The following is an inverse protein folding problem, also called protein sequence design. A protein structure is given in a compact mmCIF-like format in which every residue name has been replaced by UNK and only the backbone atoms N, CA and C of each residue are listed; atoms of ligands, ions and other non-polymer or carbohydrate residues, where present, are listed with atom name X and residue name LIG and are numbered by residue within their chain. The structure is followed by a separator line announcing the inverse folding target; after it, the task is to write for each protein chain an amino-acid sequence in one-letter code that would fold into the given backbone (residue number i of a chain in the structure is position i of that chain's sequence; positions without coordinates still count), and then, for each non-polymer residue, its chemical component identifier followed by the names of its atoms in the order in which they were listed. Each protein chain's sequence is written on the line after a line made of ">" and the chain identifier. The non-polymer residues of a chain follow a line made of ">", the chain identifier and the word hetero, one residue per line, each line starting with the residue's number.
data_IF_848540891124
#
_entry.id   IF_848540891124
#
_cell.length_a   1.000
_cell.length_b   1.000
_cell.length_c   1.000
_cell.angle_alpha   90.00
_cell.angle_beta   90.00
_cell.angle_gamma   90.00
#
_symmetry.space_group_name_H-M   'P 1'
#
loop_
_entity.id
_entity.type
_entity.pdbx_description
1 polymer ?
#
# COMPACT_ATOMS: atom_id res chain seq x y z
N UNK A 1 -17.19 -4.90 18.19
CA UNK A 1 -15.85 -4.32 18.58
C UNK A 1 -15.16 -3.41 19.44
N UNK A 2 -14.52 -4.00 20.41
CA UNK A 2 -13.82 -2.76 20.58
C UNK A 2 -12.46 -2.29 20.08
N UNK A 3 -12.42 -0.63 20.27
CA UNK A 3 -11.25 -0.48 19.47
C UNK A 3 -10.21 -0.31 20.79
N UNK A 4 -8.98 -0.61 20.19
CA UNK A 4 -7.75 -0.94 21.26
C UNK A 4 -7.63 1.38 21.68
N UNK A 5 -7.02 0.74 23.10
CA UNK A 5 -6.82 2.35 23.81
C UNK A 5 -6.11 3.38 22.91
N UNK A 6 -6.23 4.25 22.69
CA UNK A 6 -5.97 5.41 22.16
C UNK A 6 -6.49 5.29 20.41
N UNK A 7 -7.10 4.69 20.13
CA UNK A 7 -7.66 4.62 18.71
C UNK A 7 -8.99 5.78 18.76
N UNK A 8 -9.40 6.73 17.99
CA UNK A 8 -10.48 7.59 17.87
C UNK A 8 -11.28 6.91 17.25
N UNK A 9 -12.47 7.39 17.07
CA UNK A 9 -13.54 6.66 16.36
C UNK A 9 -13.64 7.15 14.89
N UNK A 10 -13.10 8.41 14.75
CA UNK A 10 -12.99 8.92 13.36
C UNK A 10 -11.86 8.24 12.35
N UNK A 11 -10.47 8.17 13.45
CA UNK A 11 -9.40 7.20 12.71
C UNK A 11 -9.80 5.83 12.20
N UNK A 12 -10.65 5.20 13.25
CA UNK A 12 -11.25 4.01 12.86
C UNK A 12 -11.89 3.62 11.22
N UNK A 13 -13.48 4.74 12.04
CA UNK A 13 -14.09 4.58 10.97
C UNK A 13 -13.15 5.11 9.45
N UNK A 14 -12.31 5.70 9.06
CA UNK A 14 -10.78 6.17 8.09
C UNK A 14 -10.61 4.82 7.45
N UNK A 15 -10.10 4.11 8.18
CA UNK A 15 -9.13 2.93 7.81
C UNK A 15 -10.09 1.69 7.28
N UNK A 16 -11.34 1.39 7.44
CA UNK A 16 -12.52 0.15 7.86
C UNK A 16 -12.58 -0.35 6.85
N UNK A 17 -12.47 0.55 5.17
CA UNK A 17 -12.87 -0.09 4.02
C UNK A 17 -11.24 0.15 3.32
N UNK A 18 -10.58 0.98 2.93
CA UNK A 18 -9.18 0.70 2.45
C UNK A 18 -8.59 0.25 2.69
N UNK A 19 -8.08 0.17 4.37
CA UNK A 19 -6.97 -0.45 5.06
C UNK A 19 -7.09 -1.98 5.17
N UNK A 20 -8.70 -2.56 5.29
CA UNK A 20 -9.01 -3.54 5.56
C UNK A 20 -8.68 -4.62 4.02
N UNK A 21 -9.56 -4.04 3.34
CA UNK A 21 -9.15 -4.54 1.78
C UNK A 21 -7.85 -4.71 1.33
N UNK A 22 -6.97 -4.16 1.68
CA UNK A 22 -5.48 -4.13 1.52
C UNK A 22 -4.80 -5.22 2.48
N UNK A 23 -5.13 -5.20 3.67
CA UNK A 23 -4.56 -6.00 4.34
C UNK A 23 -4.77 -7.54 4.47
N UNK A 24 -6.34 -7.46 3.86
CA UNK A 24 -6.86 -9.00 3.39
C UNK A 24 -5.60 -9.42 2.29
N UNK A 25 -5.98 -8.56 1.08
CA UNK A 25 -5.15 -8.92 -0.08
C UNK A 25 -3.93 -9.39 -0.14
N UNK A 26 -3.16 -8.40 1.01
CA UNK A 26 -1.75 -8.67 1.24
C UNK A 26 -1.54 -9.73 1.97
N UNK A 27 -1.98 -10.49 3.41
CA UNK A 27 -1.66 -11.34 3.93
C UNK A 27 -2.50 -12.73 3.37
N UNK A 28 -4.15 -12.61 3.44
CA UNK A 28 -5.06 -13.50 3.30
C UNK A 28 -4.92 -14.30 2.61
N UNK A 29 -4.91 -13.27 1.10
CA UNK A 29 -4.70 -13.81 -0.43
C UNK A 29 -3.09 -13.64 -1.12
N UNK A 30 -2.79 -12.84 -1.08
CA UNK A 30 -1.02 -12.34 -1.73
C UNK A 30 -0.32 -13.79 -0.72
N UNK A 31 -0.52 -13.71 1.01
CA UNK A 31 0.06 -14.70 2.17
C UNK A 31 1.71 -13.85 2.00
N UNK A 32 1.94 -12.67 1.88
CA UNK A 32 2.88 -11.98 1.67
C UNK A 32 3.99 -12.59 2.68
N UNK A 33 5.43 -12.88 2.57
CA UNK A 33 6.28 -12.98 3.17
C UNK A 33 7.44 -12.13 3.22
N UNK A 34 8.06 -12.25 4.37
CA UNK A 34 9.63 -11.29 4.65
C UNK A 34 10.58 -12.04 3.54
N UNK A 35 11.06 -10.64 3.11
CA UNK A 35 11.81 -10.74 1.75
C UNK A 35 11.13 -11.03 0.17
N UNK A 36 10.08 -11.20 0.29
CA UNK A 36 9.37 -11.20 -1.20
C UNK A 36 9.00 -10.07 -1.90
N UNK A 37 9.06 -9.86 -2.72
CA UNK A 37 9.12 -8.87 -3.59
C UNK A 37 7.57 -8.52 -4.42
N UNK A 38 6.64 -7.55 -4.16
CA UNK A 38 5.56 -7.27 -4.26
C UNK A 38 5.64 -6.35 -5.33
N UNK A 39 4.71 -5.97 -6.18
CA UNK A 39 4.50 -5.23 -6.75
C UNK A 39 3.03 -4.72 -6.67
N UNK A 40 2.73 -3.20 -6.66
CA UNK A 40 1.93 -3.03 -6.33
C UNK A 40 1.10 -1.70 -7.09
N UNK A 41 -0.01 -1.80 -7.95
CA UNK A 41 -0.60 -1.33 -9.33
C UNK A 41 -1.27 0.08 -8.28
N UNK A 42 -1.17 1.00 -8.80
CA UNK A 42 -1.88 2.57 -8.38
C UNK A 42 -1.67 2.36 -6.86
N UNK A 43 -0.98 3.50 -6.82
CA UNK A 43 -0.49 4.73 -5.61
C UNK A 43 -1.74 5.18 -4.63
N UNK A 44 -3.43 4.95 -5.18
CA UNK A 44 -4.40 5.58 -4.48
C UNK A 44 -4.51 4.95 -3.05
N UNK A 45 -5.14 5.12 -2.47
CA UNK A 45 -5.86 5.16 -0.86
C UNK A 45 -5.69 3.27 -0.20
N UNK A 46 -6.10 2.46 -1.51
CA UNK A 46 -5.76 1.33 -1.06
C UNK A 46 -4.62 0.66 -1.65
N UNK A 47 -3.83 1.36 -2.29
CA UNK A 47 -2.53 1.15 -2.56
C UNK A 47 -0.97 1.53 -1.91
N UNK A 48 -1.49 2.98 -1.45
CA UNK A 48 -0.72 3.21 -0.32
C UNK A 48 -0.78 2.26 1.52
N UNK A 49 -2.18 1.75 1.10
CA UNK A 49 -2.48 1.14 2.58
C UNK A 49 -1.73 -0.34 2.07
N UNK A 50 -1.83 -1.03 1.17
CA UNK A 50 -0.88 -2.36 0.90
C UNK A 50 0.62 -2.21 0.61
N UNK A 51 0.85 -0.64 0.17
CA UNK A 51 2.08 -0.89 -0.01
C UNK A 51 2.73 -0.81 2.15
N UNK A 52 2.45 0.25 2.77
CA UNK A 52 2.60 0.39 4.43
C UNK A 52 2.50 -1.01 4.93
N UNK A 53 1.27 -1.91 4.42
CA UNK A 53 1.35 -3.36 4.96
C UNK A 53 2.45 -4.21 4.43
N UNK A 54 2.47 -4.20 3.40
CA UNK A 54 3.18 -5.20 2.85
C UNK A 54 5.04 -4.70 3.63
N UNK A 55 5.54 -3.69 3.92
CA UNK A 55 6.48 -3.06 3.75
C UNK A 55 6.25 -3.02 5.69
N UNK A 56 5.65 -3.23 6.08
CA UNK A 56 5.57 -3.55 7.75
C UNK A 56 5.26 -5.63 8.09
N UNK A 57 5.61 -5.92 6.65
CA UNK A 57 5.80 -7.59 6.98
C UNK A 57 7.54 -7.67 6.94
N UNK A 58 7.97 -6.95 6.17
CA UNK A 58 9.43 -7.22 5.51
C UNK A 58 9.32 -7.30 4.21
N UNK A 59 8.65 -7.24 3.13
CA UNK A 59 8.48 -7.67 1.46
C UNK A 59 9.18 -6.13 1.00
N UNK A 60 9.07 -6.52 -0.05
CA UNK A 60 10.43 -5.56 -0.93
C UNK A 60 9.05 -5.16 -1.75
N UNK A 61 8.46 -3.63 -1.78
CA UNK A 61 7.68 -3.07 -2.77
C UNK A 61 8.00 -2.42 -3.75
N UNK A 62 7.64 -2.78 -4.82
CA UNK A 62 7.70 -1.82 -6.17
C UNK A 62 5.72 -1.40 -6.26
N UNK A 63 6.04 0.16 -6.44
CA UNK A 63 4.76 0.77 -6.56
C UNK A 63 4.61 1.43 -7.85
N UNK A 64 3.84 0.97 -8.43
CA UNK A 64 3.54 1.24 -10.25
C UNK A 64 2.22 2.28 -9.92
N UNK A 65 2.57 3.76 -10.12
CA UNK A 65 1.67 4.79 -10.94
C UNK A 65 2.03 5.24 -11.79
N UNK A 66 1.28 6.05 -12.67
CA UNK A 66 1.37 6.80 -13.59
C UNK A 66 1.74 8.56 -13.25
N UNK A 67 1.27 8.90 -11.67
CA UNK A 67 1.38 10.45 -11.16
C UNK A 67 2.27 10.15 -10.24
N UNK A 68 3.66 11.15 -10.48
CA UNK A 68 4.52 10.91 -9.76
C UNK A 68 4.73 11.64 -8.52
N UNK A 69 3.79 12.24 -7.87
CA UNK A 69 3.04 12.95 -6.91
C UNK A 69 2.87 11.92 -5.83
N UNK A 70 2.36 11.15 -6.65
CA UNK A 70 1.26 9.47 -5.52
C UNK A 70 2.69 8.79 -5.43
N UNK A 71 3.65 8.45 -6.41
CA UNK A 71 4.55 7.94 -6.15
C UNK A 71 5.70 8.18 -5.12
N UNK A 72 6.44 9.67 -5.34
CA UNK A 72 6.69 10.24 -4.44
C UNK A 72 6.59 10.10 -3.00
N UNK A 73 4.88 10.45 -2.90
CA UNK A 73 4.16 10.09 -1.57
C UNK A 73 4.87 8.16 -0.69
N UNK A 74 4.24 7.22 -2.06
CA UNK A 74 4.33 5.93 -1.55
C UNK A 74 5.85 5.95 -1.16
N UNK A 75 7.02 6.91 -1.86
CA UNK A 75 7.88 6.32 -1.41
C UNK A 75 8.24 6.67 0.30
N UNK A 76 7.52 8.00 0.59
CA UNK A 76 8.28 8.43 1.89
C UNK A 76 7.15 7.31 3.08
N UNK A 77 6.28 6.58 2.64
CA UNK A 77 5.31 5.64 3.33
C UNK A 77 6.38 4.20 3.15
N UNK A 78 6.72 3.80 2.48
CA UNK A 78 7.92 2.47 2.51
C UNK A 78 8.92 2.81 2.94
N UNK A 79 9.50 2.55 4.43
CA UNK A 79 10.66 3.03 4.97
C UNK A 79 11.79 1.83 5.14
N UNK A 80 12.07 1.03 4.20
CA UNK A 80 13.08 0.47 3.99
C UNK A 80 13.73 -0.59 2.80
N UNK A 81 12.53 -0.82 1.80
CA UNK A 81 13.57 -1.15 0.34
C UNK A 81 12.05 -0.81 -0.64
N UNK A 82 11.76 0.65 -1.09
CA UNK A 82 11.01 0.57 -2.20
C UNK A 82 11.56 0.72 -3.53
N UNK A 83 11.31 0.04 -4.82
CA UNK A 83 11.42 0.69 -5.44
C UNK A 83 10.29 1.14 -6.47
N UNK A 84 10.16 2.35 -7.45
CA UNK A 84 9.10 3.32 -8.14
C UNK A 84 9.25 3.00 -9.70
N UNK A 85 8.02 2.15 -10.93
CA UNK A 85 8.04 2.50 -11.21
C UNK A 85 7.00 3.09 -12.23
N UNK A 86 7.32 4.13 -13.01
CA UNK A 86 6.18 4.92 -13.69
C UNK A 86 6.07 4.50 -14.94
N UNK A 87 4.27 3.69 -15.46
CA UNK A 87 3.97 3.33 -16.57
C UNK A 87 3.66 4.47 -17.54
N UNK A 88 4.02 4.41 -18.21
CA UNK A 88 4.18 5.65 -19.35
C UNK A 88 2.39 5.19 -19.89
N UNK A 89 1.81 5.52 -20.10
CA UNK A 89 0.52 5.48 -20.89
C UNK A 89 0.73 6.00 -22.51
N UNK A 90 0.82 5.32 -23.02
CA UNK A 90 0.55 4.69 -24.73
C UNK A 90 -0.48 5.02 -25.03
N UNK A 91 -1.53 6.38 -25.07
CA UNK A 91 -2.53 7.03 -25.58
C UNK A 91 -2.28 6.51 -26.72
N UNK A 92 -3.09 5.49 -27.40
CA UNK A 92 -3.56 5.01 -28.66
C UNK A 92 -4.33 6.49 -29.11
N UNK A 93 -3.90 7.17 -30.19
CA UNK A 93 -4.92 8.01 -30.85
C UNK A 93 -6.08 7.48 -30.95
#
# INVERSE_FOLDING_TARGET
>A
MKLPEGVDFLEASAMGCRFMTAFHGVTSIGKVAPGEWVAIFGAGGVGLSATQIATAIGANVIAVDIADDKLEFAKKLAQSQQSTAKKKMHRKQ
#
